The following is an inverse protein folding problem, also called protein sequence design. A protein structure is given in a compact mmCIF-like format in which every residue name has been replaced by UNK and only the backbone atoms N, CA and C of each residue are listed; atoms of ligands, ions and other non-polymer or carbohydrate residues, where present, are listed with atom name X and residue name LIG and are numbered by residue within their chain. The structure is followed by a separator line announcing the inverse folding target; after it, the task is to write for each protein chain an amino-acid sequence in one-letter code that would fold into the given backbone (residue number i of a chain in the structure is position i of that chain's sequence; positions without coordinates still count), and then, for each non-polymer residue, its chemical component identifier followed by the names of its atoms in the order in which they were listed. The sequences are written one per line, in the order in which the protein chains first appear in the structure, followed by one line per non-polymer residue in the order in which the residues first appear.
data_IF_361017459879
#
_entry.id   IF_361017459879
#
_cell.length_a   1.000
_cell.length_b   1.000
_cell.length_c   1.000
_cell.angle_alpha   90.00
_cell.angle_beta   90.00
_cell.angle_gamma   90.00
#
_symmetry.space_group_name_H-M   'P 1'
#
loop_
_entity.id
_entity.type
_entity.pdbx_description
1 polymer ?
#
# COMPACT_ATOMS: atom_id res chain seq x y z
N UNK A 1 -16.40 4.77 -8.51
CA UNK A 1 -15.40 3.65 -8.17
C UNK A 1 -14.16 4.50 -7.20
N UNK A 2 -14.04 4.74 -5.92
CA UNK A 2 -13.03 5.01 -4.81
C UNK A 2 -11.47 4.76 -5.50
N UNK A 3 -10.32 5.12 -5.63
CA UNK A 3 -9.02 4.38 -6.03
C UNK A 3 -7.75 5.67 -5.01
N UNK A 4 -6.22 5.34 -5.55
CA UNK A 4 -5.47 6.17 -4.96
C UNK A 4 -4.95 6.92 -6.07
N UNK A 5 -3.89 7.72 -6.26
CA UNK A 5 -3.53 8.83 -7.04
C UNK A 5 -1.93 8.46 -7.01
N UNK A 6 -1.91 7.09 -7.02
CA UNK A 6 -0.73 6.46 -7.01
C UNK A 6 -0.37 5.15 -8.62
N UNK A 7 0.63 5.29 -9.24
CA UNK A 7 1.01 5.20 -10.56
C UNK A 7 0.75 3.43 -10.73
N UNK A 8 0.67 2.93 -9.55
CA UNK A 8 0.28 1.61 -9.52
C UNK A 8 -1.47 1.28 -9.50
N UNK A 9 -1.95 2.53 -9.05
CA UNK A 9 -3.59 1.95 -9.28
C UNK A 9 -3.98 2.20 -10.96
N UNK A 10 -3.30 2.99 -11.84
CA UNK A 10 -3.34 3.16 -13.09
C UNK A 10 -4.05 1.87 -14.21
N UNK A 11 -3.10 0.85 -13.81
CA UNK A 11 -3.71 -0.35 -14.71
C UNK A 11 -5.06 -0.63 -14.10
N UNK A 12 -5.77 -0.24 -13.18
CA UNK A 12 -6.86 -0.88 -12.72
C UNK A 12 -7.68 0.13 -12.99
N UNK A 13 -7.54 1.54 -13.41
CA UNK A 13 -8.62 2.16 -13.71
C UNK A 13 -8.70 3.28 -14.76
N UNK A 14 -7.60 2.87 -15.75
CA UNK A 14 -7.21 3.52 -17.05
C UNK A 14 -8.64 3.54 -17.79
N UNK A 15 -8.94 2.62 -18.21
CA UNK A 15 -10.10 2.27 -19.13
C UNK A 15 -11.33 2.35 -18.17
N UNK A 16 -11.36 2.55 -17.06
CA UNK A 16 -12.92 2.90 -16.12
C UNK A 16 -13.77 4.09 -17.17
N UNK A 17 -13.32 4.94 -17.09
CA UNK A 17 -14.02 6.35 -18.01
C UNK A 17 -14.27 6.00 -19.48
N UNK A 18 -14.33 5.35 -19.87
CA UNK A 18 -14.93 4.48 -21.19
C UNK A 18 -16.00 4.08 -21.08
N UNK A 19 -15.85 3.13 -19.73
CA UNK A 19 -17.58 2.86 -19.31
C UNK A 19 -18.23 3.61 -18.79
N UNK A 20 -18.27 5.36 -18.51
CA UNK A 20 -18.96 5.65 -18.02
C UNK A 20 -19.26 5.53 -16.30
N UNK A 21 -17.97 4.96 -15.59
CA UNK A 21 -17.30 5.11 -14.53
C UNK A 21 -16.90 6.35 -13.95
N UNK A 22 -17.51 6.91 -12.84
CA UNK A 22 -17.05 8.23 -12.56
C UNK A 22 -16.01 7.61 -10.92
N UNK A 23 -14.37 8.27 -10.92
CA UNK A 23 -13.39 8.04 -10.45
C UNK A 23 -12.86 9.17 -9.13
N UNK A 24 -13.25 8.88 -8.18
CA UNK A 24 -12.66 9.18 -6.73
C UNK A 24 -11.36 9.44 -6.73
N UNK A 25 -10.55 10.16 -6.49
CA UNK A 25 -9.08 9.42 -5.61
C UNK A 25 -9.07 10.30 -4.38
N UNK A 26 -8.33 9.31 -3.61
CA UNK A 26 -8.38 9.55 -2.41
C UNK A 26 -6.85 9.13 -1.48
N UNK A 27 -6.31 9.37 -0.55
CA UNK A 27 -5.53 8.79 0.20
C UNK A 27 -5.53 7.57 0.55
N UNK A 28 -4.93 6.80 0.68
CA UNK A 28 -5.10 5.08 0.85
C UNK A 28 -5.59 5.04 2.57
N UNK A 29 -5.43 6.00 3.59
CA UNK A 29 -5.70 6.30 4.77
C UNK A 29 -7.35 6.71 4.85
N UNK A 30 -7.89 7.24 3.26
CA UNK A 30 -9.25 7.69 3.45
C UNK A 30 -10.28 7.16 2.64
N UNK A 31 -9.84 6.24 1.81
CA UNK A 31 -10.11 5.83 0.82
C UNK A 31 -12.05 5.02 1.54
N UNK A 32 -11.01 4.64 2.66
CA UNK A 32 -12.35 3.78 3.70
C UNK A 32 -13.58 4.35 3.97
N UNK A 33 -13.34 5.75 4.47
CA UNK A 33 -14.31 6.64 4.39
C UNK A 33 -14.76 6.97 3.22
N UNK A 34 -14.37 7.17 1.82
CA UNK A 34 -15.35 7.64 1.11
C UNK A 34 -16.40 6.46 1.17
N UNK A 35 -16.09 4.92 1.06
CA UNK A 35 -16.69 3.44 0.87
C UNK A 35 -17.96 3.87 2.19
N UNK A 36 -18.13 3.91 3.14
CA UNK A 36 -18.23 4.43 4.53
C UNK A 36 -19.72 5.51 4.53
N UNK A 37 -19.32 6.57 3.42
CA UNK A 37 -20.17 7.57 3.52
C UNK A 37 -20.81 7.61 1.75
N UNK A 38 -20.81 6.08 1.84
CA UNK A 38 -21.41 6.03 0.37
C UNK A 38 -21.38 7.25 -0.55
N UNK A 39 -20.02 7.16 -0.89
CA UNK A 39 -19.52 8.24 -1.72
C UNK A 39 -19.36 7.71 -3.15
N UNK A 40 -18.67 6.23 -2.95
CA UNK A 40 -18.13 5.49 -3.83
C UNK A 40 -18.66 3.87 -3.52
N UNK A 41 -19.48 3.04 -4.40
CA UNK A 41 -20.09 1.95 -4.32
C UNK A 41 -18.61 0.92 -4.33
N UNK A 42 -17.80 0.97 -4.84
CA UNK A 42 -16.33 0.29 -4.42
C UNK A 42 -15.12 0.51 -4.34
N UNK A 43 -14.35 0.86 -3.47
CA UNK A 43 -13.30 1.30 -3.30
C UNK A 43 -12.45 0.35 -3.28
N UNK A 44 -10.93 1.20 -3.81
CA UNK A 44 -9.59 0.48 -3.42
C UNK A 44 -9.09 0.46 -2.24
N UNK A 45 -9.21 -0.27 -0.98
CA UNK A 45 -9.28 -0.50 0.23
C UNK A 45 -7.97 -0.62 0.43
N UNK A 46 -6.82 -0.40 1.94
CA UNK A 46 -5.80 -1.52 2.59
C UNK A 46 -6.16 -2.66 2.59
N UNK A 47 -5.37 -3.65 2.41
CA UNK A 47 -5.90 -5.00 3.17
C UNK A 47 -5.87 -4.55 4.72
N UNK A 48 -5.19 -3.91 5.12
CA UNK A 48 -5.38 -3.55 6.50
C UNK A 48 -6.90 -2.99 7.04
N UNK A 49 -7.21 -2.51 6.01
CA UNK A 49 -8.70 -1.77 6.30
C UNK A 49 -9.80 -2.96 5.87
N UNK A 50 -9.42 -3.73 5.59
CA UNK A 50 -10.05 -4.99 4.86
C UNK A 50 -10.10 -5.86 5.92
N UNK A 51 -9.54 -6.48 6.40
CA UNK A 51 -8.98 -7.19 7.77
C UNK A 51 -9.58 -6.75 8.66
N UNK A 52 -9.64 -5.60 9.44
CA UNK A 52 -10.26 -4.92 10.87
C UNK A 52 -11.47 -4.88 10.47
N UNK A 53 -12.60 -4.96 9.46
CA UNK A 53 -14.00 -4.42 8.91
C UNK A 53 -14.84 -5.35 8.47
N UNK A 54 -15.31 -6.51 9.51
CA UNK A 54 -16.11 -7.42 8.95
C UNK A 54 -17.37 -7.20 7.81
N UNK A 55 -17.85 -6.15 7.79
CA UNK A 55 -19.02 -5.64 6.83
C UNK A 55 -18.63 -4.99 5.76
N UNK A 56 -17.04 -5.87 5.45
CA UNK A 56 -16.11 -5.00 3.78
C UNK A 56 -16.33 -6.16 3.30
N UNK A 57 -16.79 -6.44 2.24
CA UNK A 57 -16.37 -7.39 0.94
C UNK A 57 -15.75 -7.28 0.39
N UNK A 58 -14.27 -8.24 -0.64
CA UNK A 58 -13.94 -7.62 -1.26
C UNK A 58 -14.29 -8.52 -2.74
N UNK A 59 -14.31 -7.56 -3.99
CA UNK A 59 -14.09 -7.73 -4.64
C UNK A 59 -13.27 -9.46 -5.23
N UNK A 60 -13.35 -10.53 -5.87
CA UNK A 60 -12.80 -11.82 -5.99
C UNK A 60 -11.45 -11.27 -7.17
N UNK A 61 -10.44 -11.67 -7.22
CA UNK A 61 -9.19 -11.57 -8.04
C UNK A 61 -8.90 -9.80 -8.63
N UNK A 62 -9.34 -8.62 -7.35
CA UNK A 62 -9.07 -7.53 -8.08
C UNK A 62 -8.26 -6.25 -6.46
N UNK A 63 -7.22 -6.46 -7.00
CA UNK A 63 -6.19 -6.38 -5.90
C UNK A 63 -4.80 -5.56 -6.42
N UNK A 64 -3.84 -4.61 -5.55
CA UNK A 64 -2.65 -4.34 -5.82
C UNK A 64 -2.20 -5.59 -5.08
N UNK A 65 -1.44 -6.51 -5.24
CA UNK A 65 -0.11 -7.52 -4.78
C UNK A 65 1.01 -7.90 -5.34
N UNK A 66 2.11 -8.26 -4.76
CA UNK A 66 3.71 -8.57 -5.02
C UNK A 66 4.13 -9.77 -4.78
N UNK A 67 4.77 -10.63 -5.72
CA UNK A 67 4.80 -11.99 -5.64
C UNK A 67 6.39 -11.73 -5.49
N UNK A 68 7.31 -11.37 -4.72
CA UNK A 68 8.99 -10.63 -4.02
C UNK A 68 8.80 -9.24 -4.21
N UNK A 69 9.83 -8.66 -4.70
CA UNK A 69 9.74 -6.91 -5.27
C UNK A 69 8.53 -6.36 -5.66
N UNK A 70 8.71 -5.26 -5.28
CA UNK A 70 7.12 -4.48 -5.69
C UNK A 70 8.06 -3.09 -6.03
N UNK A 71 8.99 -2.72 -5.36
CA UNK A 71 10.10 -1.63 -5.38
C UNK A 71 9.03 0.17 -5.02
N UNK A 72 7.88 -0.14 -4.78
CA UNK A 72 7.44 0.70 -4.57
C UNK A 72 7.30 1.38 -2.59
N UNK A 73 7.22 0.24 -2.02
CA UNK A 73 7.30 -0.01 -0.57
C UNK A 73 8.53 -0.48 0.15
N UNK A 74 9.00 0.66 0.55
CA UNK A 74 10.36 0.32 1.17
C UNK A 74 10.43 1.02 2.62
N UNK A 75 11.39 0.12 3.28
CA UNK A 75 12.48 1.12 4.20
C UNK A 75 13.21 1.71 3.82
N UNK A 76 13.54 2.91 4.61
CA UNK A 76 14.97 3.46 4.00
C UNK A 76 15.70 3.35 5.39
N UNK A 77 17.12 3.17 5.41
CA UNK A 77 18.11 3.57 6.94
C UNK A 77 19.68 3.44 6.21
N UNK A 78 19.87 4.34 6.89
CA UNK A 78 21.57 4.25 6.98
C UNK A 78 21.87 2.47 7.57
N UNK A 79 21.79 2.25 8.39
CA UNK A 79 22.10 1.13 9.22
C UNK A 79 21.09 -0.47 8.48
N UNK A 80 21.50 -1.49 9.45
CA UNK A 80 20.37 -2.43 9.51
C UNK A 80 19.33 -2.62 10.15
N UNK A 81 18.35 -3.93 9.18
CA UNK A 81 16.95 -3.56 10.02
C UNK A 81 17.18 -3.84 11.61
N UNK A 82 18.04 -4.74 12.26
CA UNK A 82 18.25 -5.10 13.72
C UNK A 82 18.76 -3.91 14.27
N UNK A 83 19.49 -2.71 13.85
CA UNK A 83 19.88 -1.42 14.44
C UNK A 83 19.03 -0.01 14.23
N UNK A 84 17.87 -0.62 13.63
CA UNK A 84 16.60 0.10 14.27
C UNK A 84 16.46 0.24 15.22
N UNK A 85 16.57 1.48 15.96
CA UNK A 85 15.81 1.91 17.12
C UNK A 85 14.42 2.54 17.29
N UNK A 86 14.24 3.60 15.77
CA UNK A 86 12.76 4.41 15.70
C UNK A 86 12.17 3.97 14.47
N UNK A 87 11.31 3.91 13.91
CA UNK A 87 10.45 3.07 12.76
C UNK A 87 9.27 4.41 12.75
N UNK A 88 9.90 5.31 11.38
CA UNK A 88 8.52 6.03 11.26
C UNK A 88 7.94 5.87 10.02
N UNK A 89 6.79 5.57 10.55
CA UNK A 89 5.35 5.26 9.75
C UNK A 89 5.23 5.98 8.90
N UNK A 90 4.52 5.69 7.33
CA UNK A 90 4.13 6.37 6.42
C UNK A 90 2.57 6.98 6.59
N UNK A 91 1.96 8.01 6.75
CA UNK A 91 1.05 8.66 7.71
C UNK A 91 -0.30 8.06 6.54
N UNK A 92 0.35 7.82 5.48
CA UNK A 92 -0.36 7.74 4.51
C UNK A 92 -1.21 6.23 3.71
N UNK A 93 0.04 4.79 4.78
CA UNK A 93 -0.41 3.60 4.65
C UNK A 93 -0.54 2.88 5.63
N UNK A 94 -1.66 2.51 5.78
CA UNK A 94 -2.17 1.45 6.71
C UNK A 94 -1.58 0.09 6.78
N UNK A 95 -1.29 -0.56 5.44
CA UNK A 95 -0.88 -2.07 4.82
C UNK A 95 0.19 -1.96 5.27
N UNK A 96 1.38 -1.31 4.58
CA UNK A 96 2.35 -0.95 4.99
C UNK A 96 3.05 -1.29 6.47
N UNK A 97 2.50 -0.18 6.76
CA UNK A 97 2.67 -0.01 8.37
C UNK A 97 2.28 -1.08 9.35
N UNK A 98 1.26 -2.06 8.66
CA UNK A 98 0.78 -3.25 9.39
C UNK A 98 1.82 -3.93 9.12
N UNK A 99 2.25 -4.46 7.87
CA UNK A 99 3.70 -5.33 7.62
C UNK A 99 4.79 -5.00 8.05
N UNK A 100 5.33 -3.70 8.12
CA UNK A 100 6.12 -3.55 8.64
C UNK A 100 6.10 -4.04 10.85
N UNK A 101 5.06 -3.86 11.19
CA UNK A 101 4.84 -3.86 12.51
C UNK A 101 4.72 -5.44 12.39
N UNK A 102 4.61 -6.75 11.88
CA UNK A 102 4.50 -8.00 11.63
C UNK A 102 6.12 -8.74 11.29
N UNK A 103 6.95 -7.83 10.22
CA UNK A 103 8.14 -8.02 9.67
C UNK A 103 9.00 -7.92 10.81
N UNK A 104 8.98 -6.86 12.05
CA UNK A 104 9.48 -6.47 13.00
C UNK A 104 9.04 -7.61 14.15
N UNK A 105 8.34 -7.84 14.55
CA UNK A 105 8.09 -8.75 15.75
C UNK A 105 8.24 -10.16 15.16
N UNK A 106 7.84 -10.88 13.64
CA UNK A 106 8.09 -12.07 13.61
C UNK A 106 9.54 -12.60 12.88
N UNK A 107 9.88 -11.34 12.63
CA UNK A 107 11.51 -12.12 11.47
C UNK A 107 12.49 -11.35 12.05
N UNK A 108 12.67 -9.96 11.91
CA UNK A 108 13.66 -9.26 12.63
C UNK A 108 14.00 -9.40 13.98
N UNK A 109 12.79 -9.60 14.68
CA UNK A 109 12.79 -10.14 16.05
C UNK A 109 13.23 -8.71 16.98
N UNK A 110 13.05 -7.46 16.49
CA UNK A 110 13.40 -6.15 17.36
C UNK A 110 12.35 -5.43 17.62
N UNK A 111 12.07 -4.59 18.53
CA UNK A 111 10.51 -4.17 18.53
C UNK A 111 11.38 -2.45 18.58
N UNK A 112 11.15 -1.69 17.50
CA UNK A 112 11.81 -0.43 17.30
C UNK A 112 10.63 0.12 17.64
N UNK A 113 10.47 1.55 18.30
CA UNK A 113 10.11 2.86 18.64
C UNK A 113 9.15 3.23 17.49
N UNK A 114 7.41 2.94 17.53
CA UNK A 114 7.35 3.45 15.65
C UNK A 114 6.74 4.99 16.48
N UNK A 115 6.47 5.51 15.25
CA UNK A 115 6.37 7.45 14.86
C UNK A 115 5.29 7.33 13.74
N UNK A 116 4.61 8.11 13.44
CA UNK A 116 4.39 8.33 12.09
C UNK A 116 4.36 9.61 11.85
N UNK A 117 4.92 9.84 10.21
CA UNK A 117 5.29 10.99 9.71
C UNK A 117 4.29 10.80 8.20
N UNK A 118 5.23 12.13 7.96
CA UNK A 118 4.68 12.46 6.77
C UNK A 118 5.76 12.54 5.53
N UNK A 119 6.30 11.61 4.59
CA UNK A 119 7.18 12.00 4.08
C UNK A 119 7.14 12.85 2.98
N UNK A 120 8.56 13.50 2.89
CA UNK A 120 9.08 14.78 1.69
C UNK A 120 10.29 13.89 1.20
N UNK A 121 10.47 14.91 -0.07
CA UNK A 121 11.88 14.52 -0.75
C UNK A 121 13.27 14.47 -0.06
N UNK A 122 13.51 15.52 0.88
CA UNK A 122 14.49 16.23 1.88
C UNK A 122 14.20 15.79 3.20
N UNK A 123 14.07 14.09 3.26
CA UNK A 123 14.29 13.60 4.54
C UNK A 123 15.74 13.44 5.15
N UNK A 124 15.62 14.32 6.13
CA UNK A 124 17.44 13.89 7.04
C UNK A 124 17.49 12.26 7.17
N UNK A 125 17.89 11.32 6.95
CA UNK A 125 18.02 10.15 7.90
C UNK A 125 19.13 10.14 9.22
N UNK A 126 18.66 9.69 10.18
CA UNK A 126 19.74 9.21 11.50
C UNK A 126 20.21 8.05 11.16
N UNK A 127 21.29 7.57 12.15
CA UNK A 127 21.66 6.55 11.70
C UNK A 127 21.23 5.37 12.07
N UNK A 128 20.55 5.28 13.30
CA UNK A 128 19.42 4.54 13.85
C UNK A 128 18.07 3.99 13.94
N UNK A 129 17.57 5.31 12.59
CA UNK A 129 16.29 5.55 12.41
C UNK A 129 15.94 5.11 10.81
N UNK A 130 14.68 4.27 10.78
CA UNK A 130 13.98 3.58 9.69
C UNK A 130 12.89 4.29 8.99
N UNK A 131 12.66 4.77 7.93
CA UNK A 131 11.29 5.53 7.15
C UNK A 131 10.71 4.53 6.34
N UNK A 132 9.58 4.27 6.63
CA UNK A 132 8.52 3.55 5.29
C UNK A 132 8.49 4.56 4.52
N UNK A 133 8.52 4.43 3.59
CA UNK A 133 8.45 4.98 1.77
C UNK A 133 6.95 4.49 1.38
N UNK A 134 6.40 5.27 0.71
CA UNK A 134 5.18 4.49 -0.28
C UNK A 134 4.90 5.40 -1.75
N UNK A 135 4.54 4.37 -2.56
CA UNK A 135 4.16 4.59 -3.96
C UNK A 135 5.65 5.72 -4.80
N UNK A 136 5.14 6.67 -5.17
CA UNK A 136 5.73 6.93 -6.86
C UNK A 136 7.65 7.55 -5.82
N UNK A 137 7.18 8.09 -4.84
CA UNK A 137 8.43 8.61 -3.52
C UNK A 137 8.98 6.92 -3.80
N UNK A 138 8.76 6.06 -2.83
CA UNK A 138 9.24 4.61 -2.71
C UNK A 138 10.04 4.17 -4.40
N UNK A 139 9.47 4.20 -5.08
CA UNK A 139 9.90 4.58 -6.40
C UNK A 139 11.73 5.27 -6.84
N UNK A 140 11.11 6.59 -6.61
CA UNK A 140 12.27 7.37 -7.04
C UNK A 140 13.43 7.19 -6.20
N UNK A 141 13.28 6.76 -4.92
CA UNK A 141 14.24 6.57 -3.95
C UNK A 141 14.89 5.30 -4.22
N UNK A 142 14.45 4.29 -5.04
CA UNK A 142 14.61 2.86 -5.14
C UNK A 142 15.40 2.52 -6.39
N UNK A 143 15.16 3.59 -7.30
CA UNK A 143 15.83 3.80 -8.63
C UNK A 143 17.19 5.05 -8.64
N UNK A 144 17.20 5.92 -7.85
CA UNK A 144 17.72 7.13 -7.69
C UNK A 144 18.92 6.25 -6.68
N UNK A 145 18.80 5.36 -5.55
CA UNK A 145 19.59 4.90 -4.57
C UNK A 145 20.60 5.78 -4.43
N UNK A 146 20.24 6.50 -3.12
CA UNK A 146 20.80 7.83 -2.59
C UNK A 146 21.79 7.10 -2.11
N UNK A 147 22.96 7.67 -1.96
CA UNK A 147 24.72 7.49 -1.09
C UNK A 147 24.58 7.05 0.10
N UNK A 148 25.04 5.99 0.86
CA UNK A 148 24.79 5.75 2.38
C UNK A 148 23.54 5.40 2.84
N UNK A 149 22.43 4.91 1.64
CA UNK A 149 20.93 4.80 2.15
C UNK A 149 20.82 3.32 1.97
N UNK A 150 20.85 2.84 2.81
CA UNK A 150 19.94 1.12 2.56
C UNK A 150 18.53 0.98 2.45
N UNK A 151 18.13 0.20 1.37
CA UNK A 151 17.06 0.47 0.87
C UNK A 151 16.55 -1.44 0.94
N UNK A 152 15.47 -1.25 1.66
CA UNK A 152 14.50 -2.92 1.71
C UNK A 152 13.45 -2.82 1.41
N UNK A 153 12.94 -3.82 0.64
CA UNK A 153 11.77 -4.08 0.10
C UNK A 153 10.74 -4.56 0.73
N UNK A 154 9.99 -3.86 1.30
CA UNK A 154 8.82 -4.69 2.04
C UNK A 154 8.06 -5.92 1.57
N UNK A 155 7.62 -6.16 0.65
CA UNK A 155 7.31 -7.17 -0.57
C UNK A 155 8.17 -8.23 -0.49
N UNK A 156 9.82 -7.77 -0.57
CA UNK A 156 10.83 -9.06 -1.04
C UNK A 156 10.97 -9.94 0.29
N UNK A 157 11.13 -8.73 1.54
CA UNK A 157 11.42 -9.17 3.15
C UNK A 157 10.40 -9.94 3.48
N UNK A 158 9.13 -9.79 3.19
CA UNK A 158 7.81 -10.63 3.05
C UNK A 158 7.96 -12.05 2.50
N UNK A 159 8.25 -12.19 1.55
CA UNK A 159 8.58 -13.15 0.66
C UNK A 159 9.60 -14.21 0.73
N UNK A 160 11.13 -13.58 1.04
CA UNK A 160 11.81 -14.67 1.21
C UNK A 160 11.88 -15.06 2.75
N UNK A 161 10.68 -14.58 4.06
CA UNK A 161 10.68 -15.24 5.21
C UNK A 161 9.35 -16.30 4.51
N UNK A 162 8.55 -15.86 3.95
CA UNK A 162 6.64 -16.53 3.85
C UNK A 162 6.73 -17.64 2.88
N UNK A 163 7.36 -17.23 1.42
CA UNK A 163 7.60 -17.59 0.06
C UNK A 163 6.06 -17.57 -0.39
N UNK A 164 5.14 -16.30 0.12
CA UNK A 164 3.86 -16.21 -0.38
C UNK A 164 3.75 -14.71 -0.61
N UNK A 165 3.16 -14.43 -1.76
CA UNK A 165 3.02 -13.30 -2.28
C UNK A 165 1.89 -12.23 -0.73
N UNK A 166 2.27 -10.92 -0.94
CA UNK A 166 1.77 -10.12 -0.12
C UNK A 166 0.74 -9.11 -1.13
N UNK A 167 -0.79 -8.90 -0.38
CA UNK A 167 -1.59 -7.96 -0.90
C UNK A 167 -1.58 -6.62 -0.20
N UNK A 168 -1.67 -5.65 -0.89
CA UNK A 168 -1.58 -4.06 -0.44
C UNK A 168 -2.76 -3.67 -0.12
N UNK A 169 -3.28 -3.72 -1.26
CA UNK A 169 -4.83 -3.01 -1.15
C UNK A 169 -5.54 -4.14 -2.48
N UNK A 170 -7.29 -3.91 -2.07
CA UNK A 170 -7.80 -4.86 -2.65
C UNK A 170 -9.47 -3.83 -3.44
N UNK A 171 -10.25 -3.84 -3.99
CA UNK A 171 -11.20 -3.54 -4.53
C UNK A 171 -12.61 -3.96 -3.26
N UNK A 172 -13.11 -3.14 -2.64
CA UNK A 172 -13.89 -3.39 -1.47
C UNK A 172 -15.39 -3.11 -1.79
N UNK A 173 -16.29 -3.43 -1.40
CA UNK A 173 -17.96 -2.81 -1.48
C UNK A 173 -18.32 -3.53 0.13
N UNK A 174 -19.19 -2.13 0.46
CA UNK A 174 -20.41 -2.52 1.60
C UNK A 174 -21.52 -3.14 1.60
N UNK A 175 -22.35 -2.29 0.26
CA UNK A 175 -23.29 -3.03 -0.31
C UNK A 175 -23.40 -3.12 -1.75
N UNK A 176 -23.54 -4.60 -2.41
CA UNK A 176 -22.98 -5.32 -3.21
C UNK A 176 -23.35 -4.01 -4.41
N UNK A 177 -22.51 -4.24 -5.46
CA UNK A 177 -22.41 -3.46 -6.83
C UNK A 177 -23.21 -3.82 -7.84
N UNK A 178 -23.99 -3.08 -8.51
CA UNK A 178 -24.47 -3.56 -9.70
C UNK A 178 -23.48 -4.37 -10.71
N UNK A 179 -24.26 -5.15 -11.52
CA UNK A 179 -23.49 -5.76 -12.37
C UNK A 179 -22.94 -5.88 -13.68
N UNK A 180 -23.20 -4.42 -13.62
CA UNK A 180 -22.86 -3.15 -14.79
C UNK A 180 -21.79 -3.03 -14.18
N UNK A 181 -21.20 -2.56 -13.38
CA UNK A 181 -20.50 -2.13 -12.56
C UNK A 181 -19.10 -2.70 -12.56
N UNK A 182 -19.64 -4.13 -11.86
CA UNK A 182 -18.34 -5.00 -11.87
C UNK A 182 -17.86 -5.61 -12.89
N UNK A 183 -19.18 -5.40 -14.34
CA UNK A 183 -18.14 -5.65 -15.66
C UNK A 183 -17.13 -4.92 -16.11
N UNK A 184 -17.98 -3.61 -15.69
CA UNK A 184 -16.46 -2.29 -16.27
C UNK A 184 -15.41 -2.68 -15.53
N UNK A 185 -15.24 -2.65 -14.29
CA UNK A 185 -14.01 -2.95 -13.69
C UNK A 185 -13.22 -4.32 -14.26
N UNK A 186 -14.02 -5.15 -14.54
CA UNK A 186 -13.63 -6.74 -15.34
C UNK A 186 -12.93 -6.12 -16.54
N UNK A 187 -13.71 -5.45 -16.98
CA UNK A 187 -12.99 -4.84 -19.11
C UNK A 187 -12.20 -4.01 -18.60
N UNK A 188 -11.97 -2.87 -17.41
CA UNK A 188 -10.92 -2.43 -17.32
C UNK A 188 -9.44 -2.65 -17.51
N UNK A 189 -9.35 -4.41 -16.83
CA UNK A 189 -8.27 -4.71 -16.67
C UNK A 189 -7.48 -5.91 -17.88
N UNK A 190 -8.66 -5.88 -18.93
CA UNK A 190 -8.43 -6.74 -20.54
C UNK A 190 -7.85 -6.19 -21.11
N UNK A 191 -8.07 -4.94 -21.10
CA UNK A 191 -6.91 -4.21 -22.33
C UNK A 191 -5.19 -3.79 -22.28
#
# INVERSE_FOLDING_TARGET
VGTVPFINSLPLTFYLKEHNVNISFANPSETLNSLNFNKVDISLLPIADHLRNKNIFSLENKCISANGKVDSVIIISKGELKEIKTMFLDSRSKSSNLLVKVLFNEFVKTTPNFSYYSPTKNMTLDSDCGYVVIGDLGLELTYSKPIGVKIFDLSDLWFNETTLPFTFASYNYIKKPSNNLVKSLENSYLK
#
